data_IF_103086630654
#
_entry.id   IF_103086630654
#
_cell.length_a   1.000
_cell.length_b   1.000
_cell.length_c   1.000
_cell.angle_alpha   90.00
_cell.angle_beta   90.00
_cell.angle_gamma   90.00
#
_symmetry.space_group_name_H-M   'P 1'
#
loop_
_entity.id
_entity.type
_entity.pdbx_description
1 polymer ?
#
# COMPACT_ATOMS: atom_id res chain seq x y z
N UNK A 1 14.60 6.67 -0.50
CA UNK A 1 13.74 7.57 0.87
C UNK A 1 12.26 7.53 0.60
N UNK A 2 11.19 7.43 1.04
CA UNK A 2 9.88 7.31 0.67
C UNK A 2 9.69 8.60 0.36
N UNK A 3 8.87 9.27 -0.65
CA UNK A 3 8.10 10.43 -0.82
C UNK A 3 6.63 10.76 -0.12
N UNK A 4 6.47 11.83 0.65
CA UNK A 4 5.01 11.63 1.08
C UNK A 4 4.02 12.19 -0.05
N UNK A 5 2.92 11.86 -0.33
CA UNK A 5 2.30 12.43 -1.21
C UNK A 5 0.77 12.91 -0.34
N UNK A 6 -0.15 13.39 -0.62
CA UNK A 6 -1.49 13.67 -0.57
C UNK A 6 -2.72 12.97 -0.75
N UNK A 7 -4.00 13.05 -0.36
CA UNK A 7 -5.13 12.47 -1.36
C UNK A 7 -5.13 12.43 -3.00
N UNK A 8 -5.08 13.82 -2.75
CA UNK A 8 -5.53 13.78 -4.32
C UNK A 8 -4.09 13.33 -5.66
N UNK A 9 -3.09 12.96 -5.05
CA UNK A 9 -1.97 12.37 -5.57
C UNK A 9 -2.49 10.95 -5.72
N UNK A 10 -2.46 10.22 -4.38
CA UNK A 10 -2.87 9.22 -4.38
C UNK A 10 -4.13 8.79 -5.24
N UNK A 11 -5.50 9.51 -5.22
CA UNK A 11 -6.18 8.75 -6.25
C UNK A 11 -5.89 9.23 -7.71
N UNK A 12 -4.92 10.37 -8.23
CA UNK A 12 -4.63 10.43 -9.19
C UNK A 12 -3.38 9.29 -9.75
N UNK A 13 -3.11 9.19 -8.97
CA UNK A 13 -1.42 7.55 -8.71
C UNK A 13 -1.94 6.60 -9.36
N UNK A 14 -3.30 6.34 -8.26
CA UNK A 14 -4.24 4.87 -8.58
C UNK A 14 -4.81 4.86 -9.85
N UNK A 15 -5.68 5.79 -10.40
CA UNK A 15 -5.77 6.14 -11.25
C UNK A 15 -5.13 6.01 -13.06
N UNK A 16 -3.83 6.19 -12.35
CA UNK A 16 -2.66 5.49 -13.39
C UNK A 16 -2.05 4.15 -13.39
N UNK A 17 -2.61 3.20 -12.71
CA UNK A 17 -1.89 2.12 -11.94
C UNK A 17 -0.98 2.04 -11.23
N UNK A 18 -0.77 2.83 -10.18
CA UNK A 18 -0.13 2.96 -9.28
C UNK A 18 -0.75 1.58 -8.32
N UNK A 19 0.52 1.00 -7.85
CA UNK A 19 -0.32 -0.38 -6.46
C UNK A 19 -0.48 0.20 -5.32
N UNK A 20 -1.42 0.22 -4.64
CA UNK A 20 -1.48 0.68 -3.16
C UNK A 20 -1.35 -0.73 -2.18
N UNK A 21 -0.25 -0.34 -1.62
CA UNK A 21 -0.09 -1.27 -0.62
C UNK A 21 -0.57 -0.91 0.98
N UNK A 22 -1.43 -1.65 1.83
CA UNK A 22 -1.33 -1.69 3.39
C UNK A 22 -0.77 -2.63 3.85
N UNK A 23 0.03 -2.08 5.17
CA UNK A 23 1.01 -3.08 6.32
C UNK A 23 0.65 -3.27 7.16
N UNK A 24 -0.73 -3.09 7.92
CA UNK A 24 -1.25 -3.44 8.56
C UNK A 24 -1.46 -5.28 8.50
N UNK A 25 -1.92 -5.39 9.90
CA UNK A 25 -2.10 -7.14 10.03
C UNK A 25 -3.13 -7.41 9.16
N UNK A 26 -3.08 -8.45 8.84
CA UNK A 26 -4.66 -8.79 7.55
C UNK A 26 -5.98 -8.51 8.40
N UNK A 27 -5.92 -8.68 9.80
CA UNK A 27 -7.11 -8.69 10.73
C UNK A 27 -7.59 -7.17 10.71
N UNK A 28 -7.11 -6.13 10.58
CA UNK A 28 -6.99 -4.99 10.20
C UNK A 28 -6.88 -4.42 9.21
N UNK A 29 -6.24 -4.93 8.18
CA UNK A 29 -7.17 -4.96 7.01
C UNK A 29 -8.01 -5.60 6.58
N UNK A 30 -8.78 -6.60 7.13
CA UNK A 30 -10.18 -7.30 6.73
C UNK A 30 -11.33 -6.19 7.60
N UNK A 31 -10.97 -5.56 8.56
CA UNK A 31 -11.89 -4.39 9.18
C UNK A 31 -12.15 -3.59 8.47
N UNK A 32 -11.04 -2.63 7.71
CA UNK A 32 -11.33 -1.80 7.06
C UNK A 32 -9.96 -1.24 6.17
N UNK A 33 -9.92 -1.12 4.68
CA UNK A 33 -9.21 -0.74 4.12
C UNK A 33 -9.19 0.13 2.42
N UNK A 34 -8.49 0.43 2.03
CA UNK A 34 -8.29 1.53 0.80
C UNK A 34 -8.68 0.53 -0.36
N UNK A 35 -9.98 0.81 -1.35
CA UNK A 35 -10.57 0.05 -2.47
C UNK A 35 -9.53 -0.54 -3.39
N UNK A 36 -9.36 -1.65 -3.35
CA UNK A 36 -7.81 -2.48 -4.33
C UNK A 36 -6.98 -1.77 -3.88
N UNK A 37 -6.45 -1.81 -2.55
CA UNK A 37 -5.16 -1.89 -1.85
C UNK A 37 -4.98 -3.57 -2.11
N UNK A 38 -3.36 -3.86 -1.57
CA UNK A 38 -2.99 -4.85 -1.64
C UNK A 38 -2.57 -4.94 0.13
N UNK A 39 -2.92 -6.20 0.65
CA UNK A 39 -2.40 -6.23 2.27
C UNK A 39 -1.07 -6.81 1.94
N UNK A 40 -0.26 -5.98 2.01
CA UNK A 40 1.30 -6.94 2.99
C UNK A 40 1.68 -6.15 4.13
N UNK A 41 1.59 -7.31 5.29
CA UNK A 41 1.69 -6.97 6.65
C UNK A 41 3.08 -6.19 6.67
N UNK A 42 3.68 -5.46 7.66
CA UNK A 42 5.04 -4.75 7.50
C UNK A 42 6.16 -6.15 7.76
N UNK A 43 5.66 -6.93 8.60
CA UNK A 43 6.54 -7.90 9.06
C UNK A 43 6.75 -9.17 7.95
N UNK A 44 6.59 -9.17 6.69
CA UNK A 44 6.29 -10.05 5.95
C UNK A 44 6.85 -9.06 4.40
N UNK A 45 7.09 -7.65 4.34
CA UNK A 45 6.99 -6.71 3.19
C UNK A 45 8.59 -7.33 2.49
N UNK A 46 9.30 -7.13 3.40
CA UNK A 46 10.61 -7.81 2.54
C UNK A 46 10.96 -9.20 1.65
N UNK A 47 9.80 -10.07 2.44
CA UNK A 47 10.14 -11.42 1.65
C UNK A 47 8.94 -11.44 0.66
N UNK A 48 8.20 -10.79 0.70
CA UNK A 48 6.63 -10.96 -0.16
C UNK A 48 6.42 -9.91 -1.12
N UNK A 49 7.16 -8.89 -0.89
CA UNK A 49 7.08 -7.86 -1.76
C UNK A 49 7.70 -7.76 -3.47
N UNK A 50 8.45 -8.26 -3.43
CA UNK A 50 9.41 -8.96 -4.79
C UNK A 50 8.52 -9.66 -5.23
N UNK A 51 7.80 -11.01 -5.11
CA UNK A 51 7.00 -11.93 -5.78
C UNK A 51 5.65 -11.35 -5.74
N UNK A 52 4.85 -10.29 -5.10
CA UNK A 52 3.29 -9.71 -4.98
C UNK A 52 3.59 -8.19 -6.05
N UNK A 53 4.61 -7.40 -6.20
CA UNK A 53 4.53 -6.08 -6.70
C UNK A 53 5.25 -6.28 -8.22
N UNK A 54 4.62 -5.91 -9.10
CA UNK A 54 5.61 -5.48 -10.22
C UNK A 54 6.15 -4.13 -10.07
N UNK A 55 7.34 -4.33 -10.40
CA UNK A 55 8.68 -3.12 -10.31
C UNK A 55 8.56 -1.81 -11.34
N UNK A 56 8.04 -2.66 -12.40
CA UNK A 56 7.73 -1.59 -13.50
C UNK A 56 6.72 -0.48 -13.03
N UNK A 57 5.56 -0.50 -11.80
CA UNK A 57 4.55 0.12 -11.44
C UNK A 57 4.91 0.84 -10.44
N UNK A 58 4.15 2.57 -10.30
CA UNK A 58 4.83 2.88 -8.80
C UNK A 58 4.08 2.51 -7.63
N UNK A 59 4.69 1.97 -6.66
CA UNK A 59 4.19 1.87 -5.05
C UNK A 59 3.62 3.00 -4.10
N UNK A 60 2.13 2.64 -3.99
CA UNK A 60 2.30 3.79 -2.65
C UNK A 60 2.25 2.77 -1.51
N UNK A 61 2.69 3.25 -0.26
CA UNK A 61 2.69 2.39 0.84
C UNK A 61 1.69 3.58 2.04
N UNK A 62 0.37 2.57 2.48
CA UNK A 62 0.10 3.68 3.52
C UNK A 62 -0.01 2.18 4.66
N UNK A 63 -0.56 3.34 5.68
CA UNK A 63 -0.70 2.53 7.16
C UNK A 63 -1.82 3.60 8.06
N UNK A 64 -2.49 3.04 8.88
CA UNK A 64 -2.88 4.02 9.70
C UNK A 64 -2.16 3.67 11.01
N UNK A 65 -1.76 4.59 12.08
CA UNK A 65 -1.59 4.43 13.14
C UNK A 65 -2.07 5.51 14.25
N UNK A 66 -2.78 5.43 15.55
CA UNK A 66 -3.55 6.14 16.08
C UNK A 66 -2.56 6.91 17.45
N UNK A 67 -0.98 6.35 16.89
CA UNK A 67 -0.10 6.88 17.95
C UNK A 67 -0.17 8.50 18.11
#
# INVERSE_FOLDING_TARGET
MPREIGREDVKRMVAAGAQLVEVLPANEYAEDHLPGALNLPLRKLELEARETLDPSRPVIVYCWDSG
#
